data_IF_126217171547
#
_entry.id   IF_126217171547
#
_cell.length_a   1.000
_cell.length_b   1.000
_cell.length_c   1.000
_cell.angle_alpha   90.00
_cell.angle_beta   90.00
_cell.angle_gamma   90.00
#
_symmetry.space_group_name_H-M   'P 1'
#
loop_
_entity.id
_entity.type
_entity.pdbx_description
1 polymer ?
#
# COMPACT_ATOMS: atom_id res chain seq x y z
N UNK A 1 -41.69 -16.13 -23.29
CA UNK A 1 -40.82 -16.02 -24.16
C UNK A 1 -40.72 -14.44 -24.79
N UNK A 2 -41.79 -12.95 -24.44
CA UNK A 2 -41.59 -12.07 -25.41
C UNK A 2 -40.57 -11.26 -24.24
N UNK A 3 -40.10 -12.01 -22.75
CA UNK A 3 -39.61 -11.72 -21.90
C UNK A 3 -37.88 -11.80 -22.13
N UNK A 4 -37.36 -12.57 -22.91
CA UNK A 4 -36.10 -13.25 -22.67
C UNK A 4 -35.52 -12.57 -24.41
N UNK A 5 -36.64 -12.22 -25.28
CA UNK A 5 -36.35 -11.33 -26.45
C UNK A 5 -36.22 -10.03 -26.08
N UNK A 6 -36.76 -9.45 -25.06
CA UNK A 6 -36.36 -8.25 -24.91
C UNK A 6 -35.09 -8.20 -24.22
N UNK A 7 -34.84 -9.28 -23.40
CA UNK A 7 -33.36 -8.97 -22.39
C UNK A 7 -32.20 -9.19 -23.40
N UNK A 8 -31.94 -9.67 -23.99
CA UNK A 8 -30.94 -9.90 -25.41
C UNK A 8 -31.33 -8.53 -26.29
N UNK A 9 -32.42 -8.27 -26.35
CA UNK A 9 -31.81 -6.70 -27.60
C UNK A 9 -31.38 -5.71 -26.71
N UNK A 10 -31.65 -5.53 -25.11
CA UNK A 10 -31.49 -4.93 -24.32
C UNK A 10 -30.21 -4.83 -23.83
N UNK A 11 -29.55 -5.97 -23.61
CA UNK A 11 -28.23 -6.04 -23.83
C UNK A 11 -26.84 -5.93 -25.00
N UNK A 12 -27.72 -6.20 -26.22
CA UNK A 12 -27.32 -5.73 -27.56
C UNK A 12 -27.16 -3.81 -28.02
N UNK A 13 -28.55 -3.70 -27.41
CA UNK A 13 -28.71 -1.74 -27.90
C UNK A 13 -27.43 -0.89 -26.98
N UNK A 14 -26.82 -0.38 -28.04
CA UNK A 14 -25.82 0.92 -27.76
C UNK A 14 -27.19 2.12 -26.46
N UNK A 15 -26.31 3.38 -25.92
CA UNK A 15 -27.60 4.02 -24.96
C UNK A 15 -28.07 4.87 -25.57
N UNK A 16 -27.61 4.78 -26.70
CA UNK A 16 -28.70 5.74 -28.09
C UNK A 16 -29.39 5.18 -28.58
N UNK A 17 -29.64 4.00 -28.49
CA UNK A 17 -30.62 3.19 -29.26
C UNK A 17 -31.91 2.65 -28.58
N UNK A 18 -31.48 3.05 -27.01
CA UNK A 18 -32.31 2.23 -25.83
C UNK A 18 -33.38 3.54 -25.67
N UNK A 19 -32.39 5.04 -25.93
CA UNK A 19 -33.29 6.31 -26.00
C UNK A 19 -33.93 6.74 -27.11
N UNK A 20 -33.69 5.68 -28.17
CA UNK A 20 -34.58 5.85 -28.96
C UNK A 20 -35.38 5.32 -29.20
N UNK A 21 -35.61 4.09 -29.01
CA UNK A 21 -36.71 3.04 -28.73
C UNK A 21 -37.16 3.55 -27.79
N UNK A 22 -37.03 3.99 -26.52
CA UNK A 22 -38.26 4.76 -25.67
C UNK A 22 -39.12 5.91 -26.32
N UNK A 23 -38.53 6.75 -27.09
CA UNK A 23 -38.99 7.56 -27.85
C UNK A 23 -39.81 7.43 -28.47
N UNK A 24 -39.72 6.03 -28.98
CA UNK A 24 -40.14 5.27 -30.48
C UNK A 24 -41.60 4.81 -29.85
N UNK A 25 -41.38 4.14 -28.69
CA UNK A 25 -42.82 3.53 -27.95
C UNK A 25 -43.48 4.41 -27.69
N UNK A 26 -43.36 5.76 -26.88
CA UNK A 26 -44.15 6.90 -26.78
C UNK A 26 -44.88 7.23 -28.02
N UNK A 27 -44.05 7.45 -29.02
CA UNK A 27 -45.22 7.91 -30.23
C UNK A 27 -45.72 7.31 -30.93
N UNK A 28 -45.69 6.15 -31.17
CA UNK A 28 -46.46 4.71 -31.62
C UNK A 28 -47.31 4.18 -30.33
N UNK A 29 -47.18 4.10 -28.95
CA UNK A 29 -48.50 3.89 -28.43
C UNK A 29 -48.12 2.29 -28.15
N UNK A 30 -46.25 1.59 -28.40
CA UNK A 30 -46.18 0.25 -28.29
C UNK A 30 -45.16 -0.29 -26.82
N UNK A 31 -45.43 -1.14 -26.88
CA UNK A 31 -43.95 -1.69 -25.87
C UNK A 31 -42.77 -1.15 -26.18
N UNK A 32 -41.92 -0.81 -25.02
CA UNK A 32 -40.30 -0.62 -25.43
C UNK A 32 -39.70 -2.08 -26.14
N UNK A 33 -40.49 -3.18 -25.71
CA UNK A 33 -39.33 -4.03 -26.67
C UNK A 33 -39.86 -4.31 -27.58
N UNK A 34 -41.22 -4.06 -28.82
CA UNK A 34 -41.58 -3.84 -29.68
C UNK A 34 -40.79 -2.76 -30.33
N UNK A 35 -40.62 -1.47 -30.02
CA UNK A 35 -39.93 -0.19 -29.90
C UNK A 35 -38.76 -0.65 -30.24
N UNK A 36 -37.61 -1.41 -29.47
CA UNK A 36 -36.13 -1.71 -29.27
C UNK A 36 -36.40 -2.48 -30.49
N UNK A 37 -36.99 -3.81 -30.92
CA UNK A 37 -36.77 -4.56 -32.02
C UNK A 37 -36.73 -4.05 -33.61
N UNK A 38 -37.94 -2.60 -33.31
CA UNK A 38 -37.84 -1.48 -34.56
C UNK A 38 -35.93 -1.04 -34.42
N UNK A 39 -36.44 -0.43 -33.66
CA UNK A 39 -34.88 0.56 -33.78
C UNK A 39 -33.70 -0.32 -33.96
N UNK A 40 -33.54 -1.58 -34.01
CA UNK A 40 -32.20 -2.63 -34.12
C UNK A 40 -32.60 -2.90 -35.06
N UNK A 41 -33.35 -3.51 -35.65
CA UNK A 41 -33.99 -4.12 -37.26
C UNK A 41 -33.49 -2.79 -38.41
N UNK A 42 -33.86 -1.68 -38.16
CA UNK A 42 -33.52 -0.52 -38.49
C UNK A 42 -31.96 -0.41 -39.08
N UNK A 43 -31.39 -0.08 -37.42
CA UNK A 43 -29.95 -0.43 -37.20
C UNK A 43 -29.26 -1.16 -37.69
N UNK A 44 -29.54 -2.37 -37.94
CA UNK A 44 -28.87 -3.84 -39.08
C UNK A 44 -29.11 -3.87 -40.34
N UNK A 45 -30.21 -3.51 -40.78
CA UNK A 45 -30.24 -2.67 -42.38
C UNK A 45 -30.30 -4.02 -42.98
N UNK A 46 -29.32 -4.20 -44.36
CA UNK A 46 -29.05 -5.21 -44.90
C UNK A 46 -28.52 -6.33 -44.16
N UNK A 47 -27.94 -6.35 -43.78
CA UNK A 47 -27.37 -7.50 -42.24
C UNK A 47 -28.21 -8.17 -41.60
N UNK A 48 -29.45 -7.78 -41.27
CA UNK A 48 -30.32 -8.32 -40.31
C UNK A 48 -30.15 -8.21 -39.12
N UNK A 49 -30.84 -7.98 -37.96
CA UNK A 49 -30.83 -8.08 -36.96
C UNK A 49 -30.07 -9.28 -35.93
N UNK A 50 -30.55 -10.51 -36.67
CA UNK A 50 -29.40 -11.87 -36.15
C UNK A 50 -27.90 -11.33 -36.25
N UNK A 51 -27.58 -11.33 -37.14
CA UNK A 51 -26.19 -11.02 -37.52
C UNK A 51 -25.42 -9.73 -37.05
N UNK A 52 -26.05 -8.30 -36.66
CA UNK A 52 -25.96 -7.59 -35.43
C UNK A 52 -25.63 -7.85 -33.92
N UNK A 53 -26.82 -8.99 -33.76
CA UNK A 53 -26.63 -9.57 -32.31
C UNK A 53 -25.25 -9.98 -31.89
N UNK A 54 -25.27 -10.86 -32.37
CA UNK A 54 -24.03 -11.83 -33.06
C UNK A 54 -22.49 -11.06 -32.95
N UNK A 55 -23.12 -10.35 -33.96
CA UNK A 55 -21.23 -8.94 -33.57
C UNK A 55 -21.06 -8.20 -32.22
N UNK A 56 -22.24 -7.83 -31.66
CA UNK A 56 -22.06 -6.92 -30.57
C UNK A 56 -21.65 -7.88 -29.34
N UNK A 57 -22.48 -9.36 -29.12
CA UNK A 57 -22.39 -10.21 -28.22
C UNK A 57 -20.65 -10.65 -28.15
N UNK A 58 -20.45 -11.03 -29.69
CA UNK A 58 -18.51 -11.24 -29.62
C UNK A 58 -17.66 -9.89 -29.55
N UNK A 59 -18.23 -8.70 -29.36
CA UNK A 59 -17.77 -7.55 -29.44
C UNK A 59 -17.47 -7.70 -27.73
N UNK A 60 -18.23 -7.62 -26.67
CA UNK A 60 -18.85 -7.43 -25.52
C UNK A 60 -18.28 -8.85 -24.73
N UNK A 61 -18.44 -9.75 -25.41
CA UNK A 61 -17.15 -10.61 -24.93
C UNK A 61 -15.79 -10.79 -25.00
N UNK A 62 -15.19 -10.46 -25.82
CA UNK A 62 -13.98 -9.60 -25.87
C UNK A 62 -13.42 -8.91 -25.37
N UNK A 63 -14.28 -7.86 -24.69
CA UNK A 63 -14.13 -6.78 -23.94
C UNK A 63 -14.08 -7.16 -22.57
N UNK A 64 -15.00 -8.24 -22.40
CA UNK A 64 -14.94 -8.80 -20.51
C UNK A 64 -13.93 -9.65 -20.54
N UNK A 65 -13.33 -10.43 -21.64
CA UNK A 65 -12.45 -11.23 -21.68
C UNK A 65 -11.07 -10.34 -21.16
N UNK A 66 -10.73 -8.86 -22.17
CA UNK A 66 -9.89 -8.22 -22.24
C UNK A 66 -9.67 -7.58 -20.11
N UNK A 67 -10.64 -7.21 -19.86
CA UNK A 67 -10.82 -6.34 -18.59
C UNK A 67 -10.58 -7.61 -17.51
N UNK A 68 -11.31 -8.80 -17.79
CA UNK A 68 -10.89 -10.06 -16.80
C UNK A 68 -9.16 -10.21 -16.63
N UNK A 69 -8.44 -10.38 -18.02
CA UNK A 69 -7.43 -10.60 -18.12
C UNK A 69 -6.80 -9.18 -17.38
N UNK A 70 -6.99 -8.12 -17.31
CA UNK A 70 -6.38 -7.26 -16.83
C UNK A 70 -6.26 -7.05 -15.58
N UNK A 71 -7.76 -7.44 -14.76
CA UNK A 71 -8.05 -7.37 -13.68
C UNK A 71 -6.98 -8.18 -12.86
N UNK A 72 -7.13 -9.60 -13.43
CA UNK A 72 -6.12 -10.94 -13.15
C UNK A 72 -5.31 -10.60 -13.22
N UNK A 73 -4.41 -9.84 -13.94
CA UNK A 73 -2.81 -9.59 -14.16
C UNK A 73 -2.30 -8.95 -12.89
N UNK A 74 -3.41 -7.52 -12.86
CA UNK A 74 -3.00 -6.64 -11.57
C UNK A 74 -2.95 -7.45 -10.38
N UNK A 75 -3.93 -8.33 -10.08
CA UNK A 75 -3.99 -9.14 -8.90
C UNK A 75 -3.02 -10.07 -8.60
N UNK A 76 -2.46 -10.37 -9.61
CA UNK A 76 -0.78 -11.37 -9.76
C UNK A 76 0.07 -10.63 -9.49
N UNK A 77 0.12 -8.98 -9.81
CA UNK A 77 1.36 -8.45 -9.15
C UNK A 77 1.34 -7.87 -7.87
N UNK A 78 0.21 -7.39 -7.55
CA UNK A 78 -0.20 -7.36 -6.09
C UNK A 78 0.10 -8.39 -5.39
N UNK A 79 -0.72 -10.03 -5.47
CA UNK A 79 0.18 -10.43 -5.08
C UNK A 79 1.01 -10.91 -4.77
N UNK A 80 1.82 -10.38 -6.27
CA UNK A 80 3.32 -11.39 -5.93
C UNK A 80 4.25 -10.08 -4.86
N UNK A 81 4.00 -9.07 -5.17
CA UNK A 81 4.50 -7.85 -4.13
C UNK A 81 3.99 -8.49 -2.98
N UNK A 82 3.47 -8.86 -2.36
CA UNK A 82 2.54 -9.10 -1.02
C UNK A 82 3.45 -10.50 -0.46
N UNK A 83 3.75 -11.54 -1.52
CA UNK A 83 4.38 -12.34 -1.48
C UNK A 83 5.93 -12.44 -0.49
N UNK A 84 6.33 -11.22 -1.70
CA UNK A 84 7.66 -10.76 -2.01
C UNK A 84 7.86 -10.00 -0.27
N UNK A 85 7.01 -9.00 -0.09
CA UNK A 85 6.90 -8.74 1.47
C UNK A 85 6.06 -8.86 2.55
N UNK A 86 5.93 -10.42 2.26
CA UNK A 86 6.20 -11.29 3.88
C UNK A 86 7.36 -11.69 4.15
N UNK A 87 7.56 -11.43 5.37
CA UNK A 87 8.86 -11.64 5.63
C UNK A 87 9.10 -13.38 6.06
N UNK A 88 10.03 -14.23 5.33
CA UNK A 88 9.90 -15.42 5.45
C UNK A 88 9.72 -16.42 7.00
N UNK A 89 8.77 -16.78 7.37
CA UNK A 89 8.14 -17.69 8.65
C UNK A 89 9.45 -17.45 10.19
N UNK A 90 10.89 -17.92 9.29
CA UNK A 90 12.01 -18.17 10.02
C UNK A 90 12.60 -16.50 9.84
N UNK A 91 12.84 -16.01 9.90
CA UNK A 91 13.38 -14.48 9.64
C UNK A 91 13.37 -13.51 10.82
N UNK A 92 14.40 -13.05 11.15
CA UNK A 92 14.09 -11.28 12.03
C UNK A 92 13.29 -10.33 11.68
N UNK A 93 12.62 -10.05 12.52
CA UNK A 93 11.37 -9.02 12.35
C UNK A 93 11.57 -7.87 13.27
N UNK A 94 12.05 -6.31 12.53
CA UNK A 94 11.96 -5.28 13.34
C UNK A 94 11.15 -4.40 13.13
N UNK A 95 10.74 -3.70 14.15
CA UNK A 95 9.81 -2.43 14.47
C UNK A 95 10.36 -1.11 15.18
N UNK A 96 10.53 0.02 14.18
CA UNK A 96 11.08 1.18 15.02
C UNK A 96 10.07 2.01 14.91
N UNK A 97 9.97 3.31 15.60
CA UNK A 97 9.89 4.42 15.98
C UNK A 97 10.44 5.69 16.48
N UNK A 98 10.40 6.82 15.69
CA UNK A 98 11.45 7.96 16.57
C UNK A 98 10.60 9.10 16.93
N UNK A 99 10.48 9.88 18.29
CA UNK A 99 9.69 11.01 18.51
C UNK A 99 10.87 11.72 19.01
N UNK A 100 10.14 13.31 19.11
CA UNK A 100 10.73 14.50 19.42
C UNK A 100 9.92 15.34 19.52
N UNK A 101 9.95 15.70 21.00
CA UNK A 101 8.98 16.44 21.14
C UNK A 101 9.68 17.65 22.25
N UNK A 102 9.87 19.14 21.79
CA UNK A 102 8.76 19.74 20.35
C UNK A 102 9.56 19.26 19.34
N UNK A 103 9.44 19.66 18.15
CA UNK A 103 9.93 19.38 16.97
C UNK A 103 10.79 20.44 16.92
N UNK A 104 12.12 20.76 16.83
CA UNK A 104 12.82 19.79 17.24
C UNK A 104 12.86 20.06 18.60
N UNK A 105 13.37 18.96 19.59
CA UNK A 105 13.40 18.92 20.93
C UNK A 105 13.91 17.17 21.35
N UNK A 106 13.74 16.90 23.02
CA UNK A 106 14.00 16.18 23.41
C UNK A 106 13.55 14.56 22.56
N UNK A 107 13.99 14.24 22.32
CA UNK A 107 14.10 12.71 21.15
C UNK A 107 14.00 11.38 22.70
N UNK A 108 12.78 10.50 21.63
CA UNK A 108 12.71 9.76 22.55
C UNK A 108 12.59 8.42 21.10
N UNK A 109 13.28 7.15 22.07
CA UNK A 109 13.27 5.68 20.81
C UNK A 109 12.86 4.90 20.67
N UNK A 110 11.98 4.32 19.83
CA UNK A 110 11.25 3.19 20.09
C UNK A 110 11.72 1.88 18.96
N UNK A 111 12.22 0.81 19.42
CA UNK A 111 12.19 -0.19 18.55
C UNK A 111 12.15 -1.71 19.34
N UNK A 112 11.27 -2.78 18.53
CA UNK A 112 10.80 -4.32 18.76
C UNK A 112 11.58 -5.03 18.12
N UNK A 113 12.36 -5.99 18.69
CA UNK A 113 12.96 -6.87 17.34
C UNK A 113 12.18 -7.95 17.56
N UNK A 114 11.89 -8.98 17.14
CA UNK A 114 11.64 -10.45 16.99
C UNK A 114 12.23 -11.51 16.28
N UNK A 115 13.06 -12.25 16.95
CA UNK A 115 13.58 -13.51 16.31
C UNK A 115 13.10 -14.66 16.14
N UNK A 116 13.16 -15.77 15.06
CA UNK A 116 12.49 -16.69 14.48
C UNK A 116 12.72 -17.82 15.95
N UNK A 117 13.43 -17.96 16.99
CA UNK A 117 13.37 -19.15 18.39
C UNK A 117 12.53 -18.15 19.39
N UNK A 118 11.82 -17.22 19.23
CA UNK A 118 10.56 -16.72 20.01
C UNK A 118 11.27 -15.41 20.58
N UNK A 119 12.71 -15.15 20.19
CA UNK A 119 13.54 -13.97 20.67
C UNK A 119 12.36 -12.59 20.81
N UNK A 120 12.31 -11.84 21.90
CA UNK A 120 11.77 -10.56 21.69
C UNK A 120 12.59 -9.72 22.92
N UNK A 121 12.83 -8.63 21.95
CA UNK A 121 13.55 -7.35 22.52
C UNK A 121 12.84 -6.09 22.20
N UNK A 122 12.50 -5.63 23.31
CA UNK A 122 11.96 -3.88 23.25
C UNK A 122 13.11 -3.04 23.40
N UNK A 123 13.42 -2.08 23.09
CA UNK A 123 13.91 -0.88 23.36
C UNK A 123 13.84 0.20 23.22
N UNK A 124 13.87 1.09 24.53
CA UNK A 124 13.19 2.25 24.91
C UNK A 124 13.97 2.62 25.59
N UNK A 125 14.64 4.39 25.15
CA UNK A 125 15.47 5.03 25.57
C UNK A 125 15.45 6.14 24.77
N UNK A 126 15.93 7.67 25.81
CA UNK A 126 16.45 8.80 25.12
C UNK A 126 17.72 9.01 24.15
N UNK A 127 17.47 9.94 23.41
CA UNK A 127 18.47 9.50 22.19
C UNK A 127 18.94 11.13 22.06
N UNK A 128 18.79 11.83 22.99
CA UNK A 128 18.66 13.23 23.16
C UNK A 128 18.45 14.15 22.67
N UNK A 129 18.80 15.15 22.29
CA UNK A 129 18.29 16.31 21.66
C UNK A 129 17.89 16.76 19.68
N UNK A 130 16.96 16.51 19.06
CA UNK A 130 17.12 16.65 17.69
C UNK A 130 16.04 17.13 17.15
N UNK A 131 15.37 16.75 15.74
CA UNK A 131 14.34 16.53 15.12
C UNK A 131 13.54 15.33 14.63
N UNK A 132 12.41 15.11 14.69
CA UNK A 132 12.09 14.00 14.10
C UNK A 132 12.58 12.80 13.19
N UNK A 133 13.16 13.61 11.86
CA UNK A 133 13.89 12.57 11.29
C UNK A 133 15.04 11.78 11.96
N UNK A 134 15.77 12.56 12.78
CA UNK A 134 17.00 11.96 13.36
C UNK A 134 16.31 10.83 14.70
N UNK A 135 15.55 11.33 15.14
CA UNK A 135 14.32 10.44 16.09
C UNK A 135 14.48 9.01 15.50
N UNK A 136 13.69 9.05 14.09
CA UNK A 136 13.31 7.77 13.50
C UNK A 136 14.80 7.12 13.19
N UNK A 137 15.82 7.50 12.51
CA UNK A 137 17.67 7.02 12.47
C UNK A 137 17.81 6.48 13.30
N UNK A 138 17.75 7.16 14.42
CA UNK A 138 18.58 7.01 15.92
C UNK A 138 17.29 5.33 16.34
N UNK A 139 16.42 5.15 15.81
CA UNK A 139 15.60 4.39 16.50
C UNK A 139 15.71 2.69 15.68
N UNK A 140 15.65 3.56 14.24
CA UNK A 140 16.37 2.07 13.33
C UNK A 140 17.61 1.55 13.31
N UNK A 141 18.70 2.66 14.31
CA UNK A 141 20.16 2.44 14.14
C UNK A 141 20.33 1.56 15.48
N UNK A 142 19.59 1.66 16.42
CA UNK A 142 19.29 0.82 17.68
C UNK A 142 18.71 -0.59 17.45
N UNK A 143 17.62 -0.64 16.77
CA UNK A 143 17.22 -1.63 16.42
C UNK A 143 17.98 -2.53 15.82
N UNK A 144 18.90 -1.81 14.65
CA UNK A 144 20.16 -2.87 13.92
C UNK A 144 20.85 -3.30 14.68
N UNK A 145 21.78 -2.09 15.40
CA UNK A 145 22.45 -2.80 16.24
C UNK A 145 22.27 -3.92 17.57
N UNK A 146 20.95 -3.98 17.77
CA UNK A 146 20.39 -5.28 18.66
C UNK A 146 20.42 -6.10 18.02
N UNK A 147 20.01 -6.46 16.66
CA UNK A 147 19.75 -7.44 15.94
C UNK A 147 21.78 -7.95 15.58
N UNK A 148 22.29 -7.34 15.14
CA UNK A 148 23.90 -7.30 15.30
C UNK A 148 24.25 -7.95 16.18
N UNK A 149 23.78 -8.06 17.37
CA UNK A 149 24.25 -8.32 18.55
C UNK A 149 23.76 -9.73 18.61
N UNK A 150 22.76 -9.92 18.73
CA UNK A 150 21.94 -11.26 18.28
C UNK A 150 22.13 -12.42 17.42
N UNK A 151 22.94 -11.83 16.48
CA UNK A 151 23.81 -12.69 15.40
C UNK A 151 22.70 -12.77 14.07
N UNK A 152 21.70 -11.85 13.87
CA UNK A 152 20.85 -12.05 13.04
C UNK A 152 21.00 -12.06 11.21
N UNK A 153 20.69 -12.92 10.74
CA UNK A 153 21.32 -13.17 9.46
C UNK A 153 20.03 -13.47 8.55
N UNK A 154 20.12 -12.02 8.37
CA UNK A 154 18.50 -10.98 7.44
C UNK A 154 17.70 -10.93 8.72
N UNK A 155 16.73 -9.56 7.97
CA UNK A 155 15.91 -8.86 9.05
C UNK A 155 14.90 -8.20 7.69
N UNK A 156 13.73 -8.24 8.60
CA UNK A 156 12.64 -7.08 7.76
C UNK A 156 12.63 -6.10 8.88
N UNK A 157 12.26 -4.92 8.96
CA UNK A 157 12.70 -3.78 9.16
C UNK A 157 10.89 -2.87 8.62
N UNK A 158 10.40 -2.46 9.58
CA UNK A 158 8.96 -1.93 9.71
C UNK A 158 9.14 -0.46 9.92
N UNK A 159 8.71 0.34 9.49
CA UNK A 159 8.51 1.78 10.04
C UNK A 159 7.33 2.59 9.61
N UNK A 160 6.80 3.41 10.27
CA UNK A 160 5.79 4.45 9.49
C UNK A 160 6.57 5.90 9.17
N UNK A 161 7.27 5.86 8.64
CA UNK A 161 8.57 7.30 8.48
C UNK A 161 8.39 7.01 6.99
N UNK A 162 7.94 7.09 6.31
CA UNK A 162 7.86 7.46 4.67
C UNK A 162 9.44 8.09 4.08
N UNK A 163 9.52 9.24 4.99
CA UNK A 163 11.09 10.23 4.86
C UNK A 163 12.59 9.19 5.07
N UNK A 164 12.16 8.37 6.10
CA UNK A 164 13.71 7.63 6.40
C UNK A 164 13.19 5.91 5.33
N UNK A 165 12.56 5.33 5.26
CA UNK A 165 12.05 4.16 4.86
C UNK A 165 12.53 4.48 3.47
N UNK A 166 12.23 5.48 2.70
CA UNK A 166 12.39 6.00 1.42
C UNK A 166 13.72 6.18 0.93
N UNK A 167 14.37 7.29 1.80
CA UNK A 167 15.32 7.23 1.94
C UNK A 167 16.89 6.51 2.13
N UNK A 168 16.40 5.15 3.18
CA UNK A 168 17.33 4.23 3.01
C UNK A 168 17.22 2.91 1.45
N UNK A 169 16.45 3.25 0.83
CA UNK A 169 15.85 2.34 0.24
C UNK A 169 16.39 3.07 -1.31
N UNK A 170 17.10 3.98 -0.94
CA UNK A 170 17.48 4.63 -2.59
C UNK A 170 18.47 3.98 -3.29
N UNK A 171 18.99 3.70 -4.05
CA UNK A 171 19.97 3.26 -5.02
C UNK A 171 21.26 3.83 -4.94
N UNK A 172 22.63 3.55 -5.42
CA UNK A 172 23.29 4.42 -4.63
C UNK A 172 23.63 5.16 -5.70
N UNK A 173 22.76 5.17 -7.01
CA UNK A 173 23.14 6.27 -7.99
C UNK A 173 21.77 7.48 -7.71
N UNK A 174 21.01 7.12 -6.77
CA UNK A 174 19.97 8.23 -6.49
C UNK A 174 21.07 8.65 -5.23
N UNK A 175 21.74 8.19 -4.45
CA UNK A 175 22.02 9.01 -3.63
C UNK A 175 23.50 10.13 -3.73
N UNK A 176 23.51 9.41 -4.93
CA UNK A 176 25.34 10.04 -5.59
C UNK A 176 24.77 11.58 -6.51
N UNK A 177 23.28 11.16 -7.00
CA UNK A 177 22.13 12.13 -7.66
C UNK A 177 22.09 13.17 -6.59
N UNK A 178 22.24 13.13 -5.68
CA UNK A 178 21.41 13.99 -4.14
C UNK A 178 20.20 13.93 -4.26
N UNK A 179 18.92 13.02 -3.99
CA UNK A 179 18.07 12.32 -4.06
C UNK A 179 17.56 12.28 -2.61
N UNK A 180 18.73 12.40 -1.91
CA UNK A 180 19.03 11.75 -0.46
C UNK A 180 17.62 12.70 0.47
N UNK A 181 17.23 12.50 1.84
CA UNK A 181 16.80 13.12 2.70
C UNK A 181 18.16 14.03 3.19
N UNK A 182 17.79 15.16 3.08
CA UNK A 182 18.89 16.73 2.79
C UNK A 182 19.25 16.67 4.44
N UNK A 183 20.31 16.48 5.27
CA UNK A 183 20.41 16.61 6.69
C UNK A 183 20.70 15.50 7.54
N UNK A 184 20.46 14.36 6.82
CA UNK A 184 20.49 13.05 7.51
C UNK A 184 21.35 11.84 6.32
N UNK A 185 21.87 12.63 5.73
CA UNK A 185 23.10 11.56 4.94
C UNK A 185 24.23 10.83 6.42
N UNK A 186 24.71 10.82 7.86
CA UNK A 186 25.77 10.70 8.02
C UNK A 186 24.56 9.47 9.11
N UNK A 187 23.44 9.62 9.05
CA UNK A 187 22.28 9.07 9.92
C UNK A 187 22.66 7.25 8.45
N UNK A 188 22.08 8.10 6.88
CA UNK A 188 21.60 6.98 6.39
C UNK A 188 23.37 6.06 5.90
N UNK A 189 24.23 6.54 5.95
CA UNK A 189 25.82 5.73 5.81
C UNK A 189 26.03 5.08 7.02
N UNK A 190 25.48 5.69 8.32
CA UNK A 190 25.28 5.02 9.35
C UNK A 190 24.61 3.08 9.24
N UNK A 191 23.60 3.75 8.64
CA UNK A 191 22.15 2.04 9.27
C UNK A 191 22.54 1.52 7.85
N UNK A 192 23.14 2.11 6.51
CA UNK A 192 23.59 1.17 5.52
C UNK A 192 25.25 0.54 5.98
N UNK A 193 26.15 0.79 6.63
CA UNK A 193 27.08 0.33 7.37
C UNK A 193 26.38 -0.59 8.32
N UNK A 194 25.40 -0.61 9.04
CA UNK A 194 24.39 -1.99 10.35
C UNK A 194 24.18 -2.72 9.42
N UNK A 195 23.23 -2.44 8.32
CA UNK A 195 22.69 -3.27 7.44
C UNK A 195 23.18 -4.25 6.67
N UNK A 196 24.89 -3.62 6.56
CA UNK A 196 25.79 -5.03 5.19
C UNK A 196 25.76 -6.05 5.86
N UNK A 197 26.81 -6.29 7.18
CA UNK A 197 26.85 -7.17 8.06
C UNK A 197 25.65 -8.53 8.34
N UNK A 198 24.34 -7.75 8.03
CA UNK A 198 23.31 -8.24 8.71
C UNK A 198 22.68 -9.42 7.21
N UNK A 199 23.51 -9.02 6.08
CA UNK A 199 22.63 -9.93 5.03
C UNK A 199 22.06 -9.25 4.21
N UNK A 200 20.95 -10.11 4.14
CA UNK A 200 19.32 -9.65 3.47
C UNK A 200 18.48 -8.53 4.74
N UNK A 201 18.63 -7.70 4.40
CA UNK A 201 17.93 -6.50 5.48
C UNK A 201 16.81 -6.06 4.31
N UNK A 202 15.68 -5.87 4.34
CA UNK A 202 14.77 -4.90 3.86
C UNK A 202 13.90 -3.84 5.20
N UNK A 203 14.00 -3.24 4.50
CA UNK A 203 13.38 -2.13 5.39
C UNK A 203 11.92 -1.48 4.13
N UNK A 204 10.79 -1.47 4.96
CA UNK A 204 8.87 -1.34 4.54
C UNK A 204 8.52 -0.51 5.19
N UNK A 205 7.86 0.67 4.93
CA UNK A 205 6.51 1.27 5.32
C UNK A 205 5.68 0.85 5.56
N UNK A 206 4.92 1.21 7.07
CA UNK A 206 3.79 0.55 7.23
C UNK A 206 2.85 1.72 7.61
N UNK A 207 1.59 1.82 7.91
CA UNK A 207 0.85 2.84 8.53
C UNK A 207 1.20 2.60 10.22
N UNK A 208 1.20 4.00 10.95
CA UNK A 208 1.36 3.83 12.25
C UNK A 208 0.13 3.25 12.92
N UNK A 209 -0.80 3.09 12.46
CA UNK A 209 -1.55 2.35 13.26
C UNK A 209 -1.29 0.37 13.03
N UNK A 210 0.05 0.11 12.46
CA UNK A 210 0.44 -0.93 12.54
C UNK A 210 1.93 -1.12 13.06
N UNK A 211 2.65 0.01 13.99
CA UNK A 211 3.53 0.21 14.34
C UNK A 211 3.85 1.17 15.91
N UNK A 212 2.09 0.59 16.74
CA UNK A 212 2.13 1.23 17.50
C UNK A 212 2.73 0.59 19.19
N UNK A 213 3.66 -1.09 18.52
CA UNK A 213 4.29 -1.12 19.78
C UNK A 213 5.69 -0.23 20.03
N UNK A 214 6.33 0.36 18.64
CA UNK A 214 7.09 0.79 18.54
C UNK A 214 7.20 2.37 18.91
N UNK A 215 5.81 2.79 18.40
CA UNK A 215 5.45 4.15 19.10
C UNK A 215 5.43 4.31 20.73
N UNK A 216 4.68 2.92 20.64
CA UNK A 216 4.65 3.35 22.74
C UNK A 216 5.88 3.33 23.38
N UNK A 217 6.91 2.54 22.39
CA UNK A 217 8.25 2.47 23.18
C UNK A 217 9.18 3.53 23.13
N UNK A 218 8.69 4.16 21.92
CA UNK A 218 9.63 5.84 21.81
C UNK A 218 8.75 7.17 22.73
N UNK A 219 7.32 6.68 22.85
CA UNK A 219 6.47 7.77 23.42
C UNK A 219 6.75 7.43 25.51
N UNK A 220 7.00 6.09 25.67
CA UNK A 220 7.28 5.90 27.19
C UNK A 220 9.18 5.93 27.60
N UNK A 221 9.64 6.42 26.50
CA UNK A 221 11.29 7.12 27.05
C UNK A 221 11.37 8.23 27.36
N UNK A 222 10.36 9.19 26.67
CA UNK A 222 10.08 10.22 26.96
C UNK A 222 9.72 10.84 28.08
N UNK A 223 8.46 10.30 28.73
CA UNK A 223 7.39 10.25 29.70
C UNK A 223 7.81 9.59 31.16
N UNK A 224 8.65 8.81 31.16
CA UNK A 224 9.79 8.01 32.69
C UNK A 224 10.70 9.70 33.15
N UNK A 225 11.35 10.43 32.20
CA UNK A 225 11.55 11.23 32.60
C UNK A 225 10.71 12.36 33.31
N UNK A 226 9.61 12.65 32.58
CA UNK A 226 8.71 13.72 33.23
C UNK A 226 7.74 13.21 34.61
N UNK A 227 7.68 11.63 34.70
CA UNK A 227 7.37 11.20 35.98
C UNK A 227 8.87 11.62 37.20
N UNK A 228 10.11 11.24 36.65
CA UNK A 228 11.04 11.53 37.29
C UNK A 228 11.25 13.28 38.24
N UNK A 229 11.14 13.71 36.73
CA UNK A 229 11.06 15.68 37.23
C UNK A 229 9.78 16.08 37.93
N UNK A 230 8.59 14.86 38.64
CA UNK A 230 7.51 15.51 38.89
C UNK A 230 6.54 16.49 38.45
N UNK A 231 6.39 15.80 37.21
CA UNK A 231 5.59 16.47 35.56
C UNK A 231 4.59 15.24 35.37
N UNK A 232 3.58 15.18 35.86
CA UNK A 232 2.68 13.97 34.99
C UNK A 232 2.55 13.56 33.69
N UNK A 233 2.30 12.48 33.37
CA UNK A 233 2.93 12.27 32.06
C UNK A 233 1.20 12.92 30.91
N UNK A 234 1.21 13.07 29.75
CA UNK A 234 0.59 14.10 28.59
C UNK A 234 -1.05 12.99 28.71
N UNK A 235 -1.91 13.52 29.19
CA UNK A 235 -2.95 13.00 29.12
C UNK A 235 -3.17 12.66 27.28
N UNK A 236 -3.49 11.55 26.90
CA UNK A 236 -4.09 11.35 24.90
C UNK A 236 -5.37 12.11 25.01
#
# INVERSE_FOLDING_TARGET
MIDIEFEVLATAAYKGERVAARRLAVRLNVSEAVALHQVLVQVAGAQGLPQLLAERDALRLRDEERRSARIAEKARLLAQRAARMQPAADGWRGWFDGSAHPNPGQIGIGALLCGPGGERVEISRRAGYGNSGEAEYLALTALLEAAGQLGATGLVVHGDSQVVVNDVNLSEQAVVAGRGAKGLEEHRQRVMALMAPLGAVSLRWVPRHRNGDADRLSQQAIDRTLAEYGFPPSRE
#
